data_IF_190680438942
#
_entry.id   IF_190680438942
#
_cell.length_a   1.000
_cell.length_b   1.000
_cell.length_c   1.000
_cell.angle_alpha   90.00
_cell.angle_beta   90.00
_cell.angle_gamma   90.00
#
_symmetry.space_group_name_H-M   'P 1'
#
loop_
_entity.id
_entity.type
_entity.pdbx_description
1 polymer ?
#
# COMPACT_ATOMS: atom_id res chain seq x y z
N UNK A 1 -13.40 26.37 -34.69
CA UNK A 1 -12.55 25.43 -33.67
C UNK A 1 -11.93 25.92 -33.03
N UNK A 2 -12.17 25.91 -31.73
CA UNK A 2 -11.41 26.67 -30.82
C UNK A 2 -9.82 25.90 -30.79
N UNK A 3 -8.92 26.22 -30.18
CA UNK A 3 -7.06 25.41 -30.34
C UNK A 3 -7.29 25.11 -29.06
N UNK A 4 -8.47 25.24 -28.01
CA UNK A 4 -8.69 24.75 -26.74
C UNK A 4 -9.44 22.95 -26.69
N UNK A 5 -9.86 22.79 -27.82
CA UNK A 5 -10.58 21.33 -28.35
C UNK A 5 -9.42 20.49 -28.71
N UNK A 6 -8.10 21.05 -29.47
CA UNK A 6 -7.57 20.11 -29.70
C UNK A 6 -6.49 19.64 -28.52
N UNK A 7 -5.71 20.12 -27.74
CA UNK A 7 -5.29 20.13 -26.70
C UNK A 7 -5.77 19.11 -25.81
N UNK A 8 -5.28 17.74 -25.62
CA UNK A 8 -5.90 16.91 -24.81
C UNK A 8 -5.49 17.40 -22.94
N UNK A 9 -6.40 17.47 -22.04
CA UNK A 9 -6.16 18.16 -20.83
C UNK A 9 -4.91 17.98 -20.04
N UNK A 10 -4.27 18.19 -19.61
CA UNK A 10 -2.97 17.71 -18.74
C UNK A 10 -3.43 16.84 -17.74
N UNK A 11 -2.67 15.55 -17.38
CA UNK A 11 -3.62 14.89 -16.83
C UNK A 11 -3.57 15.44 -15.19
N UNK A 12 -2.41 16.41 -15.01
CA UNK A 12 -2.42 17.20 -13.52
C UNK A 12 -3.64 17.49 -13.12
N UNK A 13 -4.86 18.11 -13.95
CA UNK A 13 -5.52 18.89 -13.73
C UNK A 13 -7.09 18.16 -13.21
N UNK A 14 -6.75 16.50 -13.32
CA UNK A 14 -7.23 15.38 -13.37
C UNK A 14 -7.60 14.37 -11.79
N UNK A 15 -6.25 14.75 -11.08
CA UNK A 15 -5.54 14.22 -10.07
C UNK A 15 -6.30 14.76 -8.98
N UNK A 16 -6.90 14.12 -7.83
CA UNK A 16 -7.21 14.41 -7.00
C UNK A 16 -6.55 16.06 -5.96
N UNK A 17 -7.23 16.50 -5.35
CA UNK A 17 -6.44 17.89 -4.92
C UNK A 17 -5.25 17.19 -3.71
N UNK A 18 -5.81 15.70 -3.07
CA UNK A 18 -4.79 15.32 -2.02
C UNK A 18 -3.50 14.97 -2.80
N UNK A 19 -4.00 14.03 -4.09
CA UNK A 19 -2.74 13.32 -4.77
C UNK A 19 -1.85 14.61 -5.53
N UNK A 20 -2.46 15.53 -5.83
CA UNK A 20 -1.46 16.84 -6.28
C UNK A 20 -0.93 16.92 -5.40
N UNK A 21 -1.20 17.22 -3.89
CA UNK A 21 -0.69 18.15 -2.64
C UNK A 21 0.96 17.20 -2.37
N UNK A 22 0.56 15.77 -2.81
CA UNK A 22 1.63 14.93 -2.43
C UNK A 22 2.48 15.03 -3.63
N UNK A 23 2.73 14.70 -4.79
CA UNK A 23 2.96 15.43 -5.54
C UNK A 23 4.27 16.59 -5.75
N UNK A 24 3.39 18.29 -5.44
CA UNK A 24 3.97 19.33 -5.05
C UNK A 24 4.68 19.18 -4.00
N UNK A 25 4.45 18.31 -2.80
CA UNK A 25 5.26 18.43 -1.74
C UNK A 25 5.89 17.23 -0.74
N UNK A 26 5.96 16.31 -1.67
CA UNK A 26 6.38 15.18 -1.15
C UNK A 26 6.90 15.20 0.49
N UNK A 27 6.72 14.36 1.17
CA UNK A 27 8.15 14.20 1.88
C UNK A 27 9.17 12.86 2.11
N UNK A 28 8.11 11.84 1.75
CA UNK A 28 9.77 10.38 2.00
C UNK A 28 10.42 11.00 0.40
N UNK A 29 10.96 11.96 0.07
CA UNK A 29 11.94 11.67 -1.31
C UNK A 29 13.12 12.24 -0.75
N UNK A 30 14.50 10.93 -1.06
CA UNK A 30 15.41 10.50 -0.88
C UNK A 30 15.94 9.18 -0.71
N UNK A 31 16.97 8.92 -0.25
CA UNK A 31 17.33 7.43 0.23
C UNK A 31 18.00 7.39 1.27
N UNK A 32 18.25 6.26 2.09
CA UNK A 32 19.30 5.97 3.04
C UNK A 32 20.50 5.41 2.56
N UNK A 33 21.47 5.56 3.53
CA UNK A 33 22.73 4.75 3.36
C UNK A 33 23.07 4.11 3.78
N UNK A 34 23.77 2.97 3.83
CA UNK A 34 24.47 1.57 4.43
C UNK A 34 24.89 2.48 6.07
N UNK A 35 25.29 3.42 6.26
CA UNK A 35 25.82 4.40 7.48
C UNK A 35 24.59 4.23 8.58
N UNK A 36 23.75 5.07 7.91
CA UNK A 36 22.58 5.35 8.53
C UNK A 36 21.93 4.32 8.97
N UNK A 37 21.68 3.18 7.97
CA UNK A 37 21.02 1.95 8.55
C UNK A 37 21.82 0.85 9.52
N UNK A 38 23.05 1.12 9.64
CA UNK A 38 23.96 0.36 10.80
C UNK A 38 23.80 1.43 11.85
N UNK A 39 23.80 2.49 11.72
CA UNK A 39 23.75 2.99 13.08
C UNK A 39 22.13 3.34 13.81
N UNK A 40 21.54 2.31 12.88
CA UNK A 40 19.72 2.54 13.45
C UNK A 40 19.94 0.87 13.88
N UNK A 41 20.59 0.24 13.75
CA UNK A 41 20.62 -1.49 13.73
C UNK A 41 19.49 -1.62 13.30
N UNK A 42 19.48 -1.20 11.79
CA UNK A 42 18.32 -1.59 10.81
C UNK A 42 18.75 -2.22 9.65
N UNK A 43 18.44 -2.94 8.81
CA UNK A 43 18.36 -3.69 7.55
C UNK A 43 18.24 -2.67 6.49
N UNK A 44 18.83 -2.09 5.64
CA UNK A 44 18.80 -1.43 4.41
C UNK A 44 17.98 -2.18 2.95
N UNK A 45 17.18 -2.07 2.82
CA UNK A 45 16.76 -3.10 1.33
C UNK A 45 16.03 -1.80 0.41
N UNK A 46 16.55 -2.38 -0.49
CA UNK A 46 16.33 -1.41 -1.72
C UNK A 46 15.09 -1.97 -3.23
N UNK A 47 14.36 -1.89 -3.10
CA UNK A 47 13.39 -1.91 -4.35
C UNK A 47 13.64 -1.48 -5.66
N UNK A 48 13.46 -2.19 -6.43
CA UNK A 48 13.75 -0.87 -7.81
C UNK A 48 12.83 -1.09 -8.76
N UNK A 49 12.14 -0.97 -9.94
CA UNK A 49 11.67 -0.89 -11.06
C UNK A 49 11.69 -0.10 -12.02
N UNK A 50 11.71 -0.50 -13.64
CA UNK A 50 11.99 0.36 -14.66
C UNK A 50 13.33 0.60 -15.53
N UNK A 51 13.46 2.01 -16.14
CA UNK A 51 15.19 2.03 -16.85
C UNK A 51 14.56 3.00 -17.00
N UNK A 52 15.62 4.21 -16.75
CA UNK A 52 15.93 5.78 -17.16
C UNK A 52 15.94 5.92 -18.57
N UNK A 53 16.06 4.77 -19.24
CA UNK A 53 15.99 5.02 -20.83
C UNK A 53 14.42 5.00 -21.37
N UNK A 54 13.57 4.03 -20.61
CA UNK A 54 12.17 3.71 -20.85
C UNK A 54 11.58 5.25 -20.54
N UNK A 55 12.32 6.15 -19.72
CA UNK A 55 11.67 7.25 -19.15
C UNK A 55 11.02 7.37 -17.64
N UNK A 56 11.19 5.84 -17.14
CA UNK A 56 10.59 5.98 -15.72
C UNK A 56 10.79 4.76 -14.49
N UNK A 57 11.09 5.49 -14.19
CA UNK A 57 12.16 4.81 -12.93
C UNK A 57 11.98 4.76 -11.51
N UNK A 58 11.76 4.00 -10.81
CA UNK A 58 11.24 4.18 -9.20
C UNK A 58 12.71 3.51 -8.62
N UNK A 59 13.10 4.04 -7.49
CA UNK A 59 13.68 3.15 -6.24
C UNK A 59 12.94 3.36 -5.12
N UNK A 60 12.94 2.53 -4.37
CA UNK A 60 12.21 2.36 -2.77
C UNK A 60 13.49 2.22 -1.72
N UNK A 61 13.74 3.26 -0.77
CA UNK A 61 14.43 2.55 0.67
C UNK A 61 13.45 2.47 1.67
N UNK A 62 14.11 1.15 1.97
CA UNK A 62 13.59 0.88 3.12
C UNK A 62 14.59 0.40 4.35
N UNK A 63 14.10 0.80 5.71
CA UNK A 63 14.81 0.39 6.42
C UNK A 63 13.92 -0.68 7.99
N UNK A 64 14.50 -1.66 7.86
CA UNK A 64 13.95 -2.81 8.00
C UNK A 64 13.79 -3.23 9.27
N UNK A 65 13.48 -3.77 10.53
CA UNK A 65 13.69 -3.96 11.57
C UNK A 65 14.07 -5.49 11.30
N UNK A 66 14.62 -5.99 11.64
CA UNK A 66 15.85 -7.30 11.54
C UNK A 66 15.16 -8.29 12.64
N UNK A 67 14.59 -7.83 13.75
CA UNK A 67 13.65 -9.09 14.84
C UNK A 67 12.16 -9.79 14.30
N UNK A 68 11.79 -8.33 13.42
CA UNK A 68 10.38 -8.77 13.59
C UNK A 68 9.70 -7.98 12.13
N UNK A 69 10.90 -7.78 10.98
CA UNK A 69 10.49 -7.69 9.41
C UNK A 69 9.54 -6.15 9.39
N UNK A 70 9.29 -5.20 10.44
CA UNK A 70 8.77 -4.22 10.58
C UNK A 70 9.73 -2.92 9.43
N UNK A 71 8.77 -2.32 8.27
CA UNK A 71 9.32 -1.03 8.03
C UNK A 71 9.10 -0.05 8.67
N UNK A 72 10.67 0.51 9.57
CA UNK A 72 10.68 1.54 10.66
C UNK A 72 10.18 2.92 9.46
N UNK A 73 10.84 2.77 8.41
CA UNK A 73 11.17 4.39 7.56
C UNK A 73 11.02 3.62 6.15
N UNK A 74 10.58 4.99 5.02
CA UNK A 74 10.70 4.59 3.65
C UNK A 74 11.22 6.08 3.14
N UNK A 75 12.08 5.90 2.40
CA UNK A 75 12.18 6.86 0.80
C UNK A 75 12.20 6.57 -0.17
N UNK A 76 11.95 7.17 -1.17
CA UNK A 76 12.20 7.10 -2.93
C UNK A 76 12.84 7.87 -3.19
N UNK A 77 13.44 7.47 -4.60
CA UNK A 77 13.98 8.01 -5.72
C UNK A 77 12.81 7.53 -6.96
N UNK A 78 12.61 9.02 -7.71
CA UNK A 78 12.14 8.38 -9.18
C UNK A 78 12.39 9.68 -10.20
N UNK A 79 12.22 8.76 -11.23
CA UNK A 79 12.82 9.85 -12.96
C UNK A 79 11.34 9.27 -13.87
N UNK A 80 10.80 10.66 -14.02
CA UNK A 80 9.55 10.64 -14.88
C UNK A 80 8.86 11.55 -14.30
N UNK A 81 7.23 10.59 -14.70
CA UNK A 81 6.14 11.52 -15.05
C UNK A 81 5.99 11.89 -12.99
N UNK A 82 5.67 13.06 -13.00
CA UNK A 82 4.93 13.59 -11.64
C UNK A 82 4.02 12.77 -11.14
N UNK A 83 3.40 11.75 -11.47
CA UNK A 83 2.04 10.78 -11.19
C UNK A 83 2.83 9.58 -10.22
N UNK A 84 4.35 9.23 -10.52
CA UNK A 84 5.17 8.34 -9.92
C UNK A 84 5.69 8.91 -8.35
N UNK A 85 5.71 10.01 -8.70
CA UNK A 85 6.13 11.14 -6.99
C UNK A 85 4.71 10.61 -6.06
N UNK A 86 3.72 11.07 -6.81
CA UNK A 86 2.60 10.78 -5.80
C UNK A 86 2.60 9.45 -5.65
N UNK A 87 2.33 8.40 -6.30
CA UNK A 87 2.59 7.02 -5.55
C UNK A 87 3.30 6.51 -5.33
N UNK A 88 4.36 6.97 -5.51
CA UNK A 88 5.47 6.51 -4.35
C UNK A 88 5.55 6.80 -2.66
N UNK A 89 5.30 8.33 -2.88
CA UNK A 89 4.76 8.96 -1.32
C UNK A 89 3.33 8.38 -0.82
N UNK A 90 2.67 7.91 -1.07
CA UNK A 90 1.30 7.40 -1.22
C UNK A 90 2.09 6.14 -0.29
N UNK A 91 2.61 5.34 -1.39
CA UNK A 91 3.20 4.00 -0.82
C UNK A 91 3.59 3.69 0.38
N UNK A 92 5.57 4.93 0.44
CA UNK A 92 5.97 5.20 1.40
C UNK A 92 5.13 5.84 2.97
N UNK A 93 4.21 6.26 2.98
CA UNK A 93 3.06 6.35 4.09
C UNK A 93 2.30 4.95 4.37
N UNK A 94 1.78 4.57 3.42
CA UNK A 94 1.24 3.16 4.12
C UNK A 94 2.08 2.13 4.13
N UNK A 95 3.16 2.01 4.15
CA UNK A 95 4.04 1.09 4.38
C UNK A 95 5.05 1.13 5.45
N UNK A 96 4.87 2.26 6.29
CA UNK A 96 5.79 2.38 7.24
C UNK A 96 5.09 1.99 8.62
N UNK A 97 5.74 1.44 9.45
CA UNK A 97 4.97 0.51 10.97
C UNK A 97 4.23 -0.86 10.05
N UNK A 98 4.02 -0.85 8.83
CA UNK A 98 4.33 -2.84 8.39
C UNK A 98 5.05 -3.65 8.17
N UNK A 99 5.00 -4.82 8.54
CA UNK A 99 5.86 -5.45 8.13
C UNK A 99 6.15 -5.76 6.46
N UNK A 100 7.31 -6.02 5.97
CA UNK A 100 7.25 -6.53 4.91
C UNK A 100 6.10 -7.36 4.37
N UNK A 101 5.84 -7.98 4.31
CA UNK A 101 4.83 -8.98 4.04
C UNK A 101 3.33 -8.33 3.75
N UNK A 102 3.00 -7.49 4.98
CA UNK A 102 2.22 -6.66 4.68
C UNK A 102 2.10 -5.30 3.32
N UNK A 103 3.35 -5.15 3.50
CA UNK A 103 3.57 -4.28 2.30
C UNK A 103 3.28 -4.91 1.30
N UNK A 104 3.85 -5.61 0.60
CA UNK A 104 3.40 -6.44 -0.42
C UNK A 104 1.59 -6.62 -0.93
N UNK A 105 1.38 -6.46 -0.11
CA UNK A 105 -0.16 -6.58 -0.10
C UNK A 105 -1.58 -5.18 -0.68
N UNK A 106 -0.22 -4.61 -0.62
CA UNK A 106 -0.67 -3.15 -0.79
C UNK A 106 -1.37 -3.33 -2.35
N UNK A 107 -2.47 -2.91 -2.71
CA UNK A 107 -2.93 -2.94 -3.86
C UNK A 107 -2.93 -1.11 -4.58
N UNK A 108 -3.78 -1.19 -5.94
CA UNK A 108 -3.21 -0.26 -6.56
C UNK A 108 -4.86 0.39 -6.20
N UNK A 109 -5.68 -0.33 -5.81
CA UNK A 109 -6.86 0.52 -5.49
C UNK A 109 -6.68 1.17 -3.95
N UNK A 110 -6.18 0.64 -2.79
CA UNK A 110 -6.11 1.02 -1.78
C UNK A 110 -4.94 2.55 -1.70
N UNK A 111 -4.01 2.61 -2.61
CA UNK A 111 -2.88 3.35 -2.70
C UNK A 111 -4.23 4.84 -3.75
N UNK A 112 -4.69 4.04 -4.42
CA UNK A 112 -5.83 5.46 -5.04
C UNK A 112 -6.87 5.84 -3.89
N UNK A 113 -7.59 4.66 -3.65
CA UNK A 113 -8.45 5.16 -2.53
C UNK A 113 -7.79 6.18 -1.38
N UNK A 114 -6.52 5.82 -0.70
CA UNK A 114 -6.16 6.88 0.23
C UNK A 114 -6.09 8.22 -0.26
N UNK A 115 -6.35 8.64 -1.33
CA UNK A 115 -5.90 10.06 -1.82
C UNK A 115 -7.04 10.49 -2.70
N UNK A 116 -8.27 9.59 -2.41
CA UNK A 116 -9.38 9.89 -3.08
C UNK A 116 -9.89 11.47 -2.17
N UNK A 117 -10.23 12.40 -2.89
CA UNK A 117 -11.04 13.62 -2.27
C UNK A 117 -12.49 13.07 -2.50
N UNK A 118 -13.31 12.73 -2.77
CA UNK A 118 -14.35 11.96 -2.71
C UNK A 118 -14.56 10.24 -3.06
N UNK A 119 -15.04 9.53 -2.13
CA UNK A 119 -15.03 8.00 -2.16
C UNK A 119 -15.07 7.66 -3.74
N UNK A 120 -16.31 8.13 -4.03
CA UNK A 120 -17.07 7.97 -5.48
C UNK A 120 -15.59 8.02 -6.85
N UNK A 121 -14.81 9.13 -6.84
CA UNK A 121 -14.31 9.99 -7.73
C UNK A 121 -12.89 9.25 -7.33
N UNK A 122 -12.05 8.62 -8.59
CA UNK A 122 -10.66 7.82 -8.23
C UNK A 122 -9.54 9.06 -8.19
N UNK A 123 -8.64 8.73 -7.40
CA UNK A 123 -8.06 9.93 -7.58
C UNK A 123 -6.29 9.67 -8.72
N UNK A 124 -6.11 8.88 -9.16
CA UNK A 124 -5.44 8.52 -10.72
C UNK A 124 -6.60 8.65 -11.68
N UNK A 125 -6.14 9.47 -12.44
CA UNK A 125 -6.66 8.87 -14.00
C UNK A 125 -6.14 7.72 -14.62
N UNK A 126 -7.33 6.94 -15.19
CA UNK A 126 -7.02 5.77 -15.74
C UNK A 126 -5.65 5.06 -16.33
N UNK A 127 -5.14 6.23 -17.12
CA UNK A 127 -3.63 6.41 -17.97
C UNK A 127 -2.55 6.13 -17.09
N UNK A 128 -3.25 6.64 -15.74
CA UNK A 128 -1.96 6.82 -14.77
C UNK A 128 -1.56 5.45 -14.29
N UNK A 129 -2.33 4.41 -14.20
CA UNK A 129 -2.73 3.06 -13.75
C UNK A 129 -1.25 2.49 -13.54
N UNK A 130 -0.56 2.28 -15.17
CA UNK A 130 0.39 1.59 -15.54
C UNK A 130 2.07 2.02 -13.91
N UNK A 131 1.91 3.74 -14.10
CA UNK A 131 2.93 4.24 -13.02
C UNK A 131 2.56 3.65 -11.50
N UNK A 132 1.51 3.32 -10.89
CA UNK A 132 1.19 2.83 -10.27
C UNK A 132 1.90 1.34 -10.05
N UNK A 133 1.70 0.43 -11.02
CA UNK A 133 1.83 -0.88 -10.91
C UNK A 133 3.58 -0.72 -11.05
N UNK A 134 4.06 0.15 -11.58
CA UNK A 134 5.90 0.30 -11.23
C UNK A 134 5.78 0.48 -9.85
N UNK A 135 5.76 1.21 -9.01
CA UNK A 135 5.69 1.33 -7.90
C UNK A 135 5.38 0.08 -6.92
N UNK A 136 4.19 -0.71 -7.28
CA UNK A 136 3.98 -2.19 -7.17
C UNK A 136 5.07 -3.10 -7.41
N UNK A 137 5.65 -3.15 -8.26
CA UNK A 137 7.03 -4.29 -8.57
C UNK A 137 8.26 -3.36 -8.09
N UNK A 138 8.20 -2.37 -7.52
CA UNK A 138 9.20 -1.89 -6.84
C UNK A 138 8.78 -2.73 -5.22
N UNK A 139 8.03 -2.65 -4.97
CA UNK A 139 7.58 -3.36 -3.62
C UNK A 139 7.71 -4.38 -4.09
N UNK A 140 7.13 -5.33 -4.87
CA UNK A 140 7.73 -6.70 -5.10
C UNK A 140 9.57 -7.07 -4.65
N UNK A 141 10.12 -6.37 -5.45
CA UNK A 141 11.51 -6.19 -5.47
C UNK A 141 12.07 -6.25 -4.19
N UNK A 142 12.10 -5.10 -3.44
CA UNK A 142 11.56 -5.06 -1.98
C UNK A 142 11.49 -6.19 -1.20
N UNK A 143 10.15 -6.83 -1.42
CA UNK A 143 10.00 -7.94 -0.62
C UNK A 143 11.30 -8.92 -0.74
N UNK A 144 11.58 -9.38 -1.85
CA UNK A 144 12.03 -10.37 -2.49
C UNK A 144 13.52 -10.45 -1.57
N UNK A 145 13.46 -9.29 -1.19
CA UNK A 145 15.12 -9.12 -0.48
C UNK A 145 14.71 -8.98 1.15
N UNK A 146 13.82 -9.45 1.55
CA UNK A 146 13.17 -9.46 2.80
C UNK A 146 12.83 -10.75 3.69
N UNK A 147 12.96 -11.70 2.53
CA UNK A 147 12.30 -12.84 3.28
C UNK A 147 13.03 -13.90 4.18
N UNK A 148 14.40 -13.44 4.06
CA UNK A 148 15.27 -13.82 5.31
C UNK A 148 14.77 -13.41 6.34
N UNK A 149 14.08 -12.41 6.62
CA UNK A 149 13.96 -11.95 7.95
C UNK A 149 12.54 -12.39 8.52
N UNK A 150 12.65 -12.77 9.66
CA UNK A 150 11.43 -13.49 10.25
C UNK A 150 10.43 -12.70 10.99
N UNK A 151 9.15 -12.50 10.66
CA UNK A 151 8.01 -12.06 10.47
C UNK A 151 7.51 -12.23 12.38
N UNK A 152 7.20 -11.35 13.32
CA UNK A 152 6.83 -11.81 14.25
C UNK A 152 5.48 -12.40 14.54
N UNK A 153 5.85 -13.59 15.26
CA UNK A 153 5.20 -14.79 15.97
C UNK A 153 3.76 -14.93 16.17
N UNK A 154 3.20 -13.65 16.54
CA UNK A 154 1.83 -13.10 16.10
C UNK A 154 0.79 -12.61 15.19
N UNK A 155 2.11 -12.60 14.13
CA UNK A 155 1.49 -12.79 12.53
C UNK A 155 0.81 -13.54 11.88
N UNK A 156 0.07 -13.63 11.78
CA UNK A 156 -0.98 -14.51 11.35
C UNK A 156 -1.08 -13.78 9.41
N UNK A 157 -0.69 -14.06 8.28
CA UNK A 157 -1.30 -13.47 7.18
C UNK A 157 -2.72 -13.83 6.67
N UNK A 158 -3.14 -12.62 6.52
CA UNK A 158 -4.49 -12.67 5.92
C UNK A 158 -4.56 -13.63 4.66
N UNK A 159 -5.65 -15.11 4.57
CA UNK A 159 -5.67 -15.36 3.19
C UNK A 159 -5.84 -14.43 1.96
N UNK A 160 -5.11 -14.54 1.53
CA UNK A 160 -5.57 -14.15 0.23
C UNK A 160 -6.37 -14.61 -0.66
N UNK A 161 -7.71 -14.47 -0.92
CA UNK A 161 -7.90 -14.98 -2.21
C UNK A 161 -7.48 -15.12 -3.26
N UNK A 162 -7.10 -16.49 -4.09
CA UNK A 162 -6.64 -16.49 -4.74
C UNK A 162 -6.88 -16.63 -5.98
N UNK A 163 -8.55 -16.14 -5.95
CA UNK A 163 -9.28 -16.02 -7.46
C UNK A 163 -10.60 -15.27 -6.73
N UNK A 164 -10.74 -14.20 -7.51
CA UNK A 164 -11.88 -13.32 -7.59
C UNK A 164 -13.43 -14.23 -7.33
N UNK A 165 -13.91 -14.72 -6.42
CA UNK A 165 -14.69 -15.34 -6.34
C UNK A 165 -15.03 -17.47 -6.02
N UNK A 166 -13.63 -17.48 -5.76
CA UNK A 166 -13.45 -18.63 -4.64
C UNK A 166 -14.38 -18.39 -3.27
N UNK A 167 -15.50 -19.21 -3.50
CA UNK A 167 -16.24 -19.50 -2.10
C UNK A 167 -15.70 -20.34 -0.97
N UNK A 168 -14.82 -20.23 -0.38
CA UNK A 168 -14.14 -21.10 0.92
C UNK A 168 -15.89 -22.11 1.17
N UNK A 169 -15.91 -23.47 0.32
CA UNK A 169 -16.77 -23.79 1.24
C UNK A 169 -16.12 -24.47 2.34
N UNK A 170 -16.89 -24.39 3.39
CA UNK A 170 -16.77 -24.61 4.86
C UNK A 170 -16.98 -23.45 5.73
N UNK A 171 -18.01 -23.08 5.51
CA UNK A 171 -18.44 -22.06 7.26
C UNK A 171 -18.09 -22.18 8.06
N UNK A 172 -18.45 -21.31 9.31
CA UNK A 172 -17.75 -21.88 10.76
C UNK A 172 -18.42 -23.62 10.46
N UNK A 173 -17.89 -24.08 11.61
CA UNK A 173 -18.67 -25.29 11.82
C UNK A 173 -20.16 -25.48 12.98
N UNK A 174 -20.97 -25.99 12.52
CA UNK A 174 -21.74 -25.67 13.18
C UNK A 174 -23.09 -24.33 13.54
N UNK A 175 -22.68 -23.30 12.49
CA UNK A 175 -23.20 -22.17 12.55
C UNK A 175 -24.80 -22.40 12.36
N UNK A 176 -25.27 -23.06 11.77
CA UNK A 176 -26.68 -23.11 11.76
C UNK A 176 -27.45 -23.24 13.05
N UNK A 177 -26.13 -24.10 13.91
CA UNK A 177 -27.43 -24.53 15.21
C UNK A 177 -26.64 -23.57 16.19
N UNK A 178 -25.82 -22.60 15.99
CA UNK A 178 -25.69 -21.58 16.78
C UNK A 178 -26.58 -20.40 16.99
N UNK A 179 -27.10 -19.83 18.27
CA UNK A 179 -28.00 -19.06 18.78
C UNK A 179 -27.61 -17.44 18.07
N UNK A 180 -28.04 -16.67 17.99
CA UNK A 180 -27.89 -15.68 17.49
C UNK A 180 -27.23 -14.38 18.23
N UNK A 181 -26.94 -14.79 19.55
CA UNK A 181 -25.67 -14.36 20.21
C UNK A 181 -23.92 -14.52 20.11
N UNK A 182 -24.51 -16.00 20.41
CA UNK A 182 -23.13 -16.30 19.77
C UNK A 182 -22.95 -16.74 18.46
N UNK A 183 -23.69 -16.38 17.53
CA UNK A 183 -23.51 -16.00 15.94
C UNK A 183 -22.57 -14.62 15.94
N UNK A 184 -23.17 -13.59 16.62
CA UNK A 184 -22.75 -12.47 16.71
C UNK A 184 -21.35 -12.29 17.24
N UNK A 185 -21.00 -13.26 18.60
CA UNK A 185 -19.76 -13.13 19.27
C UNK A 185 -18.61 -13.83 17.99
N UNK A 186 -19.00 -14.78 17.59
CA UNK A 186 -18.00 -15.20 16.36
C UNK A 186 -18.08 -14.56 15.46
N UNK A 187 -18.62 -13.70 14.63
CA UNK A 187 -18.69 -12.37 13.75
C UNK A 187 -17.86 -10.97 14.42
N UNK A 188 -18.18 -11.06 15.44
CA UNK A 188 -17.27 -10.08 16.19
C UNK A 188 -15.55 -10.28 16.38
N UNK A 189 -15.07 -11.77 17.19
CA UNK A 189 -14.47 -12.22 16.49
C UNK A 189 -13.46 -12.54 15.51
N UNK A 190 -14.42 -12.47 14.17
CA UNK A 190 -13.59 -12.76 13.11
C UNK A 190 -13.00 -11.22 12.81
N UNK A 191 -14.23 -10.94 13.27
CA UNK A 191 -13.77 -8.93 12.89
C UNK A 191 -12.75 -8.33 13.60
N UNK A 192 -12.73 -8.86 14.69
CA UNK A 192 -11.72 -7.90 15.70
C UNK A 192 -10.30 -8.81 14.81
N UNK A 193 -10.16 -9.85 14.68
CA UNK A 193 -8.89 -10.53 14.23
C UNK A 193 -8.63 -10.63 13.08
N UNK A 194 -9.35 -10.26 11.66
CA UNK A 194 -9.08 -10.67 10.40
C UNK A 194 -9.70 -9.13 9.75
N UNK A 195 -9.99 -8.40 10.02
CA UNK A 195 -10.90 -6.89 9.67
C UNK A 195 -10.59 -5.80 10.31
N UNK A 196 -10.81 -5.28 11.49
CA UNK A 196 -10.53 -4.20 12.37
C UNK A 196 -8.89 -4.02 11.93
N UNK A 197 -8.03 -5.10 12.18
CA UNK A 197 -6.25 -4.40 11.83
C UNK A 197 -6.66 -3.93 10.54
N UNK A 198 -7.01 -4.19 9.39
CA UNK A 198 -7.14 -3.59 8.15
C UNK A 198 -7.84 -1.91 8.21
N UNK A 199 -9.18 -1.93 8.75
CA UNK A 199 -9.63 -0.70 8.87
C UNK A 199 -9.19 -0.18 9.55
N UNK A 200 -8.45 -0.45 10.81
CA UNK A 200 -7.57 0.93 11.62
C UNK A 200 -6.34 1.15 10.35
N UNK A 201 -5.71 0.15 9.61
CA UNK A 201 -5.12 1.16 9.10
C UNK A 201 -5.50 2.00 7.64
N UNK A 202 -6.76 1.65 7.49
CA UNK A 202 -7.27 2.66 6.76
C UNK A 202 -7.67 3.98 7.30
N UNK A 203 -8.02 4.42 8.44
CA UNK A 203 -7.87 5.77 9.26
C UNK A 203 -9.80 5.58 9.60
N UNK A 204 -10.20 4.53 9.24
CA UNK A 204 -11.77 3.58 9.80
C UNK A 204 -11.65 3.87 10.86
N UNK A 205 -12.46 4.38 11.89
CA UNK A 205 -13.04 4.01 13.33
C UNK A 205 -14.44 3.58 12.98
N UNK A 206 -14.47 1.90 13.27
CA UNK A 206 -15.78 1.32 13.41
C UNK A 206 -16.39 1.79 14.90
N UNK A 207 -17.63 2.52 14.92
CA UNK A 207 -18.36 2.48 16.34
C UNK A 207 -19.09 0.87 15.85
N UNK A 208 -19.25 -0.38 16.93
CA UNK A 208 -19.90 -1.55 17.27
C UNK A 208 -21.16 -0.25 17.83
N UNK A 209 -22.19 -0.83 16.98
CA UNK A 209 -23.84 -0.36 17.36
C UNK A 209 -24.07 -1.39 18.41
N UNK A 210 -24.14 -1.03 19.63
CA UNK A 210 -25.04 -1.61 20.84
C UNK A 210 -26.12 -1.63 20.92
#
# INVERSE_FOLDING_TARGET
MSLATLITPFPWSRYSKKLAAKIEQPRSVGFFTQEESDARCMRLVIGTEGMIEDGNFIRLYWLVDTDDGIIVDAKFQVYGQSVLIGAAEVVCELIVGKNYDQARRISSELIDRHVRDKAEIPAFPKETFPHINLVLSAIEDAYEKCVDIPVADNYVASPVPSEIGEVIEGGYPGWKELTLKKKMAVIEEILDRDIRPYIALDGGGWKSLT
#
